data_IF_678211402773
#
_entry.id   IF_678211402773
#
_cell.length_a   1.000
_cell.length_b   1.000
_cell.length_c   1.000
_cell.angle_alpha   90.00
_cell.angle_beta   90.00
_cell.angle_gamma   90.00
#
_symmetry.space_group_name_H-M   'P 1'
#
loop_
_entity.id
_entity.type
_entity.pdbx_description
1 polymer ?
#
# COMPACT_ATOMS: atom_id res chain seq x y z
N UNK A 1 -25.23 -2.84 -29.35
CA UNK A 1 -24.61 -2.02 -27.86
C UNK A 1 -24.86 -3.55 -26.77
N UNK A 2 -23.62 -3.98 -26.67
CA UNK A 2 -23.20 -5.24 -25.64
C UNK A 2 -23.56 -4.47 -24.19
N UNK A 3 -24.88 -5.07 -23.67
CA UNK A 3 -24.67 -4.57 -22.20
C UNK A 3 -23.85 -5.59 -21.56
N UNK A 4 -22.67 -5.26 -20.23
CA UNK A 4 -21.74 -5.76 -19.80
C UNK A 4 -22.53 -7.00 -19.14
N UNK A 5 -22.28 -7.74 -18.84
CA UNK A 5 -23.00 -9.01 -17.75
C UNK A 5 -22.52 -8.63 -16.60
N UNK A 6 -23.40 -7.79 -15.69
CA UNK A 6 -23.17 -7.91 -14.25
C UNK A 6 -23.81 -8.71 -13.43
N UNK A 7 -23.65 -9.13 -12.38
CA UNK A 7 -24.48 -9.62 -10.98
C UNK A 7 -24.31 -8.44 -9.94
N UNK A 8 -25.22 -7.97 -9.64
CA UNK A 8 -25.63 -7.47 -8.43
C UNK A 8 -26.84 -7.64 -7.25
N UNK A 9 -25.70 -7.30 -6.08
CA UNK A 9 -26.77 -7.33 -4.56
C UNK A 9 -26.36 -6.22 -3.42
N UNK A 10 -27.60 -5.87 -3.12
CA UNK A 10 -27.56 -4.86 -2.05
C UNK A 10 -27.49 -5.43 -0.85
N UNK A 11 -26.23 -5.71 0.28
CA UNK A 11 -26.52 -5.77 1.43
C UNK A 11 -26.28 -4.99 1.92
N UNK A 12 -27.10 -4.37 3.31
CA UNK A 12 -27.32 -3.29 3.78
C UNK A 12 -27.25 -1.68 3.05
N UNK A 13 -25.88 -1.21 3.44
CA UNK A 13 -25.31 -0.15 2.62
C UNK A 13 -24.06 -0.50 1.37
N UNK A 14 -24.35 -1.49 0.69
CA UNK A 14 -22.87 -2.03 0.59
C UNK A 14 -23.61 -2.85 -0.90
N UNK A 15 -23.19 -2.53 -2.16
CA UNK A 15 -23.59 -2.63 -3.40
C UNK A 15 -22.45 -3.65 -4.05
N UNK A 16 -22.51 -4.95 -4.17
CA UNK A 16 -21.66 -5.68 -4.17
C UNK A 16 -21.95 -6.20 -6.14
N UNK A 17 -20.83 -6.02 -6.84
CA UNK A 17 -21.10 -5.98 -8.14
C UNK A 17 -20.11 -7.35 -8.59
N UNK A 18 -20.45 -8.03 -9.34
CA UNK A 18 -19.66 -9.23 -10.44
C UNK A 18 -19.83 -9.17 -11.36
N UNK A 19 -18.40 -8.41 -12.13
CA UNK A 19 -17.98 -8.09 -13.45
C UNK A 19 -17.32 -9.37 -14.07
N UNK A 20 -17.27 -9.60 -15.25
CA UNK A 20 -16.50 -10.02 -16.17
C UNK A 20 -15.18 -9.16 -16.25
N UNK A 21 -14.05 -9.59 -15.83
CA UNK A 21 -12.66 -8.81 -16.19
C UNK A 21 -13.02 -7.87 -17.56
N UNK A 22 -13.09 -8.38 -18.55
CA UNK A 22 -13.42 -7.39 -19.68
C UNK A 22 -13.51 -6.10 -19.67
N UNK A 23 -15.74 -6.02 -18.46
CA UNK A 23 -15.90 -4.90 -18.48
C UNK A 23 -15.61 -3.70 -17.37
N UNK A 24 -14.45 -4.84 -16.35
CA UNK A 24 -14.05 -3.59 -15.38
C UNK A 24 -13.86 -2.17 -15.58
N UNK A 25 -13.03 -2.33 -16.68
CA UNK A 25 -12.20 -0.95 -16.97
C UNK A 25 -13.24 -0.04 -17.79
N UNK A 26 -14.33 -0.42 -18.80
CA UNK A 26 -15.21 0.21 -19.15
C UNK A 26 -16.02 0.73 -17.91
N UNK A 27 -16.33 -0.60 -17.53
CA UNK A 27 -17.37 0.10 -15.81
C UNK A 27 -16.48 1.09 -14.91
N UNK A 28 -15.36 0.94 -15.04
CA UNK A 28 -14.80 2.00 -13.90
C UNK A 28 -14.75 3.18 -14.49
N UNK A 29 -14.20 3.53 -15.61
CA UNK A 29 -14.19 4.71 -16.49
C UNK A 29 -15.12 5.10 -16.63
N UNK A 30 -16.65 4.80 -16.54
CA UNK A 30 -17.76 5.21 -16.65
C UNK A 30 -17.92 5.85 -15.89
N UNK A 31 -18.05 5.38 -14.24
CA UNK A 31 -18.51 5.14 -13.15
C UNK A 31 -17.51 6.08 -12.05
N UNK A 32 -16.62 6.94 -12.37
CA UNK A 32 -15.85 7.76 -12.25
C UNK A 32 -16.35 8.89 -11.72
N UNK A 33 -17.13 9.77 -12.60
CA UNK A 33 -18.42 10.71 -12.29
C UNK A 33 -19.21 10.76 -11.58
N UNK A 34 -19.58 9.26 -11.36
CA UNK A 34 -20.80 9.19 -10.86
C UNK A 34 -20.34 9.03 -9.19
N UNK A 35 -19.27 8.27 -8.93
CA UNK A 35 -18.42 8.09 -7.93
C UNK A 35 -18.13 9.40 -6.87
N UNK A 36 -17.88 10.49 -7.88
CA UNK A 36 -17.82 11.41 -7.20
C UNK A 36 -18.42 12.54 -7.32
N UNK A 37 -19.60 12.68 -7.56
CA UNK A 37 -21.04 13.11 -7.78
C UNK A 37 -21.78 12.55 -6.71
N UNK A 38 -21.85 11.42 -6.88
CA UNK A 38 -22.71 10.95 -5.15
C UNK A 38 -21.55 10.50 -4.00
N UNK A 39 -20.48 10.78 -4.07
CA UNK A 39 -19.58 10.56 -2.86
C UNK A 39 -19.45 8.98 -2.58
N UNK A 40 -19.56 8.09 -3.59
CA UNK A 40 -18.92 6.74 -3.93
C UNK A 40 -17.74 6.52 -3.49
N UNK A 41 -17.71 5.27 -3.20
CA UNK A 41 -16.44 3.89 -3.38
C UNK A 41 -16.26 3.42 -3.46
N UNK A 42 -15.35 2.74 -4.30
CA UNK A 42 -15.33 1.36 -4.74
C UNK A 42 -14.20 0.50 -4.44
N UNK A 43 -14.01 -0.67 -3.90
CA UNK A 43 -12.72 -1.62 -4.01
C UNK A 43 -12.83 -2.78 -4.82
N UNK A 44 -12.03 -3.19 -5.30
CA UNK A 44 -12.26 -4.07 -6.22
C UNK A 44 -10.66 -5.15 -5.89
N UNK A 45 -11.27 -6.23 -6.25
CA UNK A 45 -10.74 -8.24 -5.89
C UNK A 45 -9.84 -8.17 -6.89
N UNK A 46 -9.10 -8.88 -6.56
CA UNK A 46 -8.19 -9.82 -7.64
C UNK A 46 -9.05 -10.82 -8.63
N UNK A 47 -8.83 -11.02 -9.85
CA UNK A 47 -9.29 -11.52 -10.64
C UNK A 47 -9.39 -12.73 -10.48
N UNK A 48 -10.56 -13.53 -10.43
CA UNK A 48 -11.32 -14.90 -9.77
C UNK A 48 -11.71 -15.72 -11.22
N UNK A 49 -11.49 -17.02 -11.11
CA UNK A 49 -11.95 -18.14 -12.43
C UNK A 49 -13.03 -18.74 -11.30
N UNK A 50 -12.29 -18.95 -10.37
CA UNK A 50 -13.68 -20.39 -9.35
C UNK A 50 -14.27 -19.78 -8.48
N UNK A 51 -15.77 -19.95 -8.59
CA UNK A 51 -16.54 -19.45 -7.92
C UNK A 51 -16.25 -19.89 -5.74
N UNK A 52 -15.52 -20.78 -5.73
CA UNK A 52 -15.00 -21.06 -4.23
C UNK A 52 -14.33 -20.33 -3.75
N UNK A 53 -13.86 -18.76 -4.77
CA UNK A 53 -12.58 -17.77 -4.45
C UNK A 53 -13.67 -16.47 -4.17
N UNK A 54 -15.10 -16.91 -4.26
CA UNK A 54 -15.98 -15.30 -4.35
C UNK A 54 -15.87 -14.97 -3.12
N UNK A 55 -16.21 -15.63 -1.84
CA UNK A 55 -16.29 -15.16 -0.50
C UNK A 55 -14.88 -14.56 0.11
N UNK A 56 -13.22 -15.19 -0.78
CA UNK A 56 -12.48 -14.31 -0.28
C UNK A 56 -12.33 -13.16 -1.16
N UNK A 57 -12.47 -13.20 -1.94
CA UNK A 57 -12.80 -12.05 -3.17
C UNK A 57 -13.35 -10.69 -2.42
N UNK A 58 -14.68 -11.15 -2.40
CA UNK A 58 -15.57 -10.18 -1.64
C UNK A 58 -14.97 -9.84 0.10
N UNK A 59 -14.37 -10.39 0.70
CA UNK A 59 -13.46 -9.85 1.83
C UNK A 59 -12.40 -9.05 1.51
N UNK A 60 -11.50 -9.41 0.23
CA UNK A 60 -10.61 -8.94 -0.34
C UNK A 60 -11.06 -7.33 -1.09
N UNK A 61 -12.17 -7.36 -1.63
CA UNK A 61 -12.52 -5.95 -1.76
C UNK A 61 -13.29 -4.82 -1.09
N UNK A 62 -13.76 -5.50 -0.13
CA UNK A 62 -13.66 -4.55 1.33
C UNK A 62 -12.80 -4.10 2.05
N UNK A 63 -12.03 -4.94 2.38
CA UNK A 63 -10.57 -4.56 3.07
C UNK A 63 -9.86 -3.61 1.78
N UNK A 64 -9.38 -4.00 0.45
CA UNK A 64 -8.69 -3.21 -0.19
C UNK A 64 -9.81 -1.58 -0.21
N UNK A 65 -10.98 -1.48 -0.09
CA UNK A 65 -11.78 -0.43 -0.09
C UNK A 65 -11.45 0.37 1.53
N UNK A 66 -11.42 -0.49 2.53
CA UNK A 66 -10.92 0.44 3.67
C UNK A 66 -9.69 0.51 3.64
N UNK A 67 -8.65 0.36 2.98
CA UNK A 67 -6.90 0.25 3.27
C UNK A 67 -6.95 1.73 2.28
N UNK A 68 -7.63 1.76 1.06
CA UNK A 68 -7.24 2.88 -0.02
C UNK A 68 -7.93 4.23 0.76
N UNK A 69 -9.57 4.01 1.25
CA UNK A 69 -10.21 5.15 1.80
C UNK A 69 -8.83 5.93 2.85
N UNK A 70 -8.41 5.29 3.35
CA UNK A 70 -7.22 5.65 4.61
C UNK A 70 -6.25 6.21 4.08
N UNK A 71 -5.67 5.66 3.00
CA UNK A 71 -4.10 6.57 2.27
C UNK A 71 -4.35 7.29 1.08
N UNK A 72 -5.61 6.97 0.44
CA UNK A 72 -5.57 8.10 -0.93
C UNK A 72 -7.06 8.36 -0.90
N UNK A 73 -7.94 9.34 0.12
CA UNK A 73 -9.15 9.74 0.35
C UNK A 73 -10.08 10.66 -0.58
N UNK A 74 -8.93 10.54 -1.39
CA UNK A 74 -9.31 11.69 -3.08
C UNK A 74 -9.44 10.63 -3.96
N UNK A 75 -9.08 9.32 -4.18
CA UNK A 75 -9.49 7.92 -5.42
C UNK A 75 -10.73 7.17 -4.92
N UNK A 76 -11.51 7.04 -6.31
CA UNK A 76 -12.93 6.82 -5.59
C UNK A 76 -13.21 5.09 -6.07
N UNK A 77 -11.75 4.58 -6.79
CA UNK A 77 -12.12 3.36 -7.06
C UNK A 77 -10.62 2.57 -6.91
N UNK A 78 -10.13 1.64 -5.74
CA UNK A 78 -9.20 1.06 -5.10
C UNK A 78 -9.26 -0.23 -5.84
N UNK A 79 -8.07 -0.20 -6.54
CA UNK A 79 -7.80 -1.73 -7.25
C UNK A 79 -6.52 -2.82 -6.23
N UNK A 80 -7.05 -4.04 -6.70
CA UNK A 80 -6.30 -5.05 -5.46
C UNK A 80 -4.48 -4.51 -6.29
N UNK A 81 -4.75 -4.46 -7.62
CA UNK A 81 -3.27 -4.42 -7.94
C UNK A 81 -2.64 -3.36 -7.67
N UNK A 82 -3.24 -2.03 -7.26
CA UNK A 82 -2.60 -1.16 -6.66
C UNK A 82 -2.45 -1.38 -4.87
N UNK A 83 -3.20 -1.87 -4.89
CA UNK A 83 -3.24 -1.94 -3.15
C UNK A 83 -2.54 -3.63 -2.21
N UNK A 84 -2.30 -3.96 -3.09
CA UNK A 84 -1.85 -5.57 -3.16
C UNK A 84 -1.35 -5.87 -1.84
N UNK A 85 0.25 -4.71 -1.72
CA UNK A 85 1.31 -4.88 -0.56
C UNK A 85 0.71 -3.99 0.42
N UNK A 86 -0.18 -3.28 0.46
CA UNK A 86 -0.73 -2.94 1.85
C UNK A 86 -1.96 -4.11 2.48
N UNK A 87 -2.97 -4.50 1.22
CA UNK A 87 -3.54 -5.63 1.83
C UNK A 87 -2.75 -7.10 2.46
N UNK A 88 -1.66 -7.65 1.65
CA UNK A 88 -0.64 -8.27 2.50
C UNK A 88 -0.42 -8.08 4.01
N UNK A 89 0.64 -6.55 4.05
CA UNK A 89 0.35 -6.15 5.36
C UNK A 89 -0.87 -6.22 6.26
N UNK A 90 -1.56 -5.67 5.83
CA UNK A 90 -2.98 -5.89 6.56
C UNK A 90 -3.24 -7.31 6.95
N UNK A 91 -3.08 -8.49 6.10
CA UNK A 91 -3.59 -9.96 6.17
C UNK A 91 -2.17 -10.12 7.38
N UNK A 92 -1.18 -10.06 7.14
CA UNK A 92 -0.28 -10.20 8.24
C UNK A 92 -0.53 -10.11 9.85
N UNK A 93 -0.64 -8.32 9.85
CA UNK A 93 -1.41 -7.97 10.94
C UNK A 93 -2.54 -8.74 11.62
N UNK A 94 -3.21 -9.21 10.97
CA UNK A 94 -4.79 -10.14 11.22
C UNK A 94 -4.30 -11.40 11.94
N UNK A 95 -3.78 -11.99 11.68
CA UNK A 95 -3.02 -13.69 11.69
C UNK A 95 -1.63 -13.89 12.70
N UNK A 96 -0.87 -12.68 12.74
CA UNK A 96 0.55 -12.78 13.56
C UNK A 96 0.42 -11.63 14.14
N UNK A 97 1.73 -11.93 14.83
CA UNK A 97 2.87 -10.31 14.87
C UNK A 97 3.44 -9.94 14.18
N UNK A 98 3.61 -9.04 13.64
CA UNK A 98 3.88 -8.67 12.37
C UNK A 98 5.53 -8.94 12.17
N UNK A 99 6.23 -7.87 13.66
CA UNK A 99 7.63 -7.78 13.93
C UNK A 99 8.13 -9.48 13.77
N UNK A 100 7.40 -10.12 14.12
CA UNK A 100 8.24 -11.68 13.58
C UNK A 100 9.44 -11.55 12.14
N UNK A 101 8.78 -10.48 11.16
CA UNK A 101 9.15 -10.96 10.10
C UNK A 101 9.86 -9.68 9.74
N UNK A 102 9.76 -8.94 11.02
CA UNK A 102 11.13 -7.78 10.76
C UNK A 102 12.51 -8.03 10.79
N UNK A 103 13.41 -7.16 10.28
CA UNK A 103 14.69 -7.01 10.49
C UNK A 103 14.95 -6.68 12.09
N UNK A 104 15.70 -7.75 12.41
CA UNK A 104 15.69 -6.97 14.17
C UNK A 104 16.48 -5.32 13.77
N UNK A 105 17.29 -5.12 12.93
CA UNK A 105 18.39 -3.95 12.89
C UNK A 105 17.02 -2.69 12.72
N UNK A 106 15.49 -2.93 11.75
CA UNK A 106 15.05 -2.25 11.17
C UNK A 106 14.12 -2.03 12.98
N UNK A 107 13.74 -2.46 12.94
CA UNK A 107 13.02 -2.56 14.64
C UNK A 107 13.83 -1.73 15.75
N UNK A 108 15.26 -1.34 16.03
CA UNK A 108 16.11 -0.75 16.32
C UNK A 108 16.15 0.60 16.20
N UNK A 109 16.04 0.52 14.62
CA UNK A 109 15.67 2.16 13.82
C UNK A 109 14.65 2.42 14.27
N UNK A 110 13.22 2.05 14.49
CA UNK A 110 12.23 2.25 14.91
C UNK A 110 12.08 2.96 15.79
N UNK A 111 12.69 2.15 17.17
CA UNK A 111 12.67 2.44 18.51
C UNK A 111 13.49 3.46 18.58
N UNK A 112 15.09 3.86 18.07
CA UNK A 112 15.41 5.25 17.70
C UNK A 112 15.04 6.39 17.36
N UNK A 113 14.04 5.99 16.57
CA UNK A 113 12.91 6.90 15.76
C UNK A 113 12.37 7.47 17.20
N UNK A 114 11.34 6.74 17.79
CA UNK A 114 10.76 6.84 18.76
C UNK A 114 11.53 7.76 19.91
N UNK A 115 12.20 7.84 20.39
CA UNK A 115 13.64 7.81 21.33
C UNK A 115 14.05 9.50 20.91
N UNK A 116 14.39 9.53 19.64
CA UNK A 116 15.03 10.85 19.33
C UNK A 116 14.47 12.04 18.39
N UNK A 117 13.06 11.27 18.48
CA UNK A 117 11.72 12.09 17.53
C UNK A 117 12.63 12.01 16.03
N UNK A 118 13.48 11.26 15.54
CA UNK A 118 13.82 11.46 14.38
C UNK A 118 12.30 10.54 12.99
N UNK A 119 12.83 10.85 11.90
CA UNK A 119 12.19 10.20 10.85
C UNK A 119 12.88 9.18 9.70
N UNK A 120 13.53 8.34 10.65
CA UNK A 120 14.76 7.88 9.78
C UNK A 120 14.00 6.92 8.66
N UNK A 121 13.41 5.99 9.81
CA UNK A 121 12.14 4.96 9.12
C UNK A 121 11.88 5.29 7.82
N UNK A 122 11.20 6.73 7.51
CA UNK A 122 10.27 6.69 6.87
C UNK A 122 11.20 7.64 5.80
N UNK A 123 12.94 7.78 6.08
CA UNK A 123 13.61 8.28 5.40
C UNK A 123 14.45 7.06 4.60
N UNK A 124 14.53 5.81 5.06
CA UNK A 124 14.51 4.59 4.81
C UNK A 124 13.59 4.17 3.40
N UNK A 125 12.13 4.07 3.85
CA UNK A 125 11.38 3.98 3.23
C UNK A 125 11.55 4.26 1.49
N UNK A 126 11.53 5.44 1.57
CA UNK A 126 11.37 6.55 0.54
C UNK A 126 12.50 6.29 -0.11
N UNK A 127 13.76 6.47 0.59
CA UNK A 127 15.21 6.14 -0.18
C UNK A 127 15.24 4.18 -1.25
N UNK A 128 14.33 3.52 -0.01
CA UNK A 128 14.25 1.97 -0.77
C UNK A 128 13.69 2.10 -2.16
N UNK A 129 12.42 2.93 -1.97
CA UNK A 129 11.45 2.92 -3.04
C UNK A 129 11.77 3.62 -4.79
N UNK A 130 12.66 4.91 -4.18
CA UNK A 130 12.70 5.70 -4.95
C UNK A 130 14.04 5.16 -6.01
N UNK A 131 15.20 4.64 -5.12
CA UNK A 131 16.64 4.14 -5.11
C UNK A 131 17.14 5.78 -5.77
N UNK A 132 16.69 6.96 -6.15
CA UNK A 132 17.72 8.03 -5.79
C UNK A 132 17.41 8.69 -4.70
N UNK A 133 18.49 8.70 -4.22
CA UNK A 133 18.79 10.40 -3.37
C UNK A 133 18.12 11.52 -3.48
N UNK A 134 18.30 11.86 -4.82
CA UNK A 134 17.56 12.93 -5.53
C UNK A 134 16.06 13.09 -5.41
N UNK A 135 15.31 12.22 -6.13
CA UNK A 135 14.10 12.38 -6.24
C UNK A 135 13.75 11.94 -4.42
N UNK A 136 14.03 11.18 -3.93
CA UNK A 136 13.93 11.13 -2.60
C UNK A 136 13.70 12.16 -1.35
N UNK A 137 14.67 12.90 -1.60
CA UNK A 137 14.73 14.61 -0.89
C UNK A 137 13.71 14.87 -0.79
N UNK A 138 13.57 15.05 -2.71
CA UNK A 138 12.38 16.00 -3.17
C UNK A 138 11.11 15.59 -2.85
N UNK A 139 10.78 14.35 -2.37
CA UNK A 139 9.72 13.95 -2.09
C UNK A 139 9.64 13.47 -0.69
N UNK A 140 10.64 14.17 0.06
CA UNK A 140 10.43 14.24 1.65
C UNK A 140 10.68 15.57 1.67
N UNK A 141 10.56 16.84 1.40
CA UNK A 141 10.69 18.32 1.17
C UNK A 141 12.13 18.40 1.65
N UNK A 142 13.31 17.58 1.90
CA UNK A 142 14.45 18.27 2.36
C UNK A 142 15.79 18.36 0.97
N UNK A 143 16.56 18.89 2.04
CA UNK A 143 17.62 19.10 0.68
C UNK A 143 18.36 17.83 0.58
N UNK A 144 19.28 17.23 -0.27
CA UNK A 144 20.02 16.37 -0.71
C UNK A 144 21.22 15.62 0.17
N UNK A 145 21.63 17.02 0.88
CA UNK A 145 22.88 16.98 1.51
C UNK A 145 22.08 16.66 3.05
N UNK A 146 20.99 16.68 3.44
CA UNK A 146 20.33 16.33 4.47
C UNK A 146 20.10 14.49 4.38
N UNK A 147 19.38 14.46 3.28
CA UNK A 147 19.02 13.24 2.69
C UNK A 147 20.09 12.13 2.63
N UNK A 148 21.51 12.35 2.26
CA UNK A 148 22.56 11.93 2.70
C UNK A 148 23.01 11.58 4.20
N UNK A 149 23.17 12.68 4.77
CA UNK A 149 22.82 12.33 6.25
C UNK A 149 21.98 11.59 6.54
N UNK A 150 21.02 11.66 6.71
CA UNK A 150 20.21 10.51 7.02
C UNK A 150 20.15 9.17 7.17
N UNK A 151 21.00 9.31 5.80
CA UNK A 151 21.38 7.83 4.98
C UNK A 151 22.42 7.16 5.38
N UNK A 152 23.54 8.04 6.21
CA UNK A 152 24.75 7.69 6.53
C UNK A 152 23.98 7.67 7.98
N UNK A 153 23.72 8.22 9.01
CA UNK A 153 23.13 7.65 10.12
C UNK A 153 22.20 6.61 10.38
N UNK A 154 21.30 6.30 9.13
CA UNK A 154 20.65 4.79 9.03
C UNK A 154 21.73 3.62 9.42
N UNK A 155 22.30 4.18 8.06
CA UNK A 155 23.64 2.63 8.55
C UNK A 155 24.78 2.80 9.49
N UNK A 156 25.16 3.81 10.19
CA UNK A 156 25.22 3.87 11.65
C UNK A 156 24.78 3.25 12.64
N UNK A 157 23.35 3.51 12.51
CA UNK A 157 22.39 2.99 13.40
C UNK A 157 21.85 1.54 13.25
N UNK A 158 21.91 0.89 12.56
CA UNK A 158 21.48 -0.30 11.84
C UNK A 158 22.61 -1.51 11.41
N UNK A 159 23.94 -0.61 11.19
CA UNK A 159 24.53 -1.73 10.49
C UNK A 159 24.73 -2.64 9.10
N UNK A 160 23.29 -1.78 8.08
CA UNK A 160 22.90 -2.33 7.10
C UNK A 160 23.57 -1.95 6.03
N UNK A 161 24.19 -2.49 4.94
CA UNK A 161 24.24 -2.64 3.56
C UNK A 161 23.04 -2.11 2.61
N UNK A 162 22.82 -0.63 2.40
CA UNK A 162 21.56 -0.43 1.39
C UNK A 162 22.19 -0.44 -0.15
N UNK A 163 22.95 -1.77 -0.06
CA UNK A 163 23.16 -2.00 -1.75
C UNK A 163 22.53 -2.74 -2.03
N UNK A 164 23.27 -3.72 -3.16
CA UNK A 164 22.42 -4.85 -3.70
C UNK A 164 22.17 -6.04 -3.13
N UNK A 165 21.07 -7.01 -3.71
CA UNK A 165 21.36 -8.18 -3.02
C UNK A 165 19.98 -8.61 -2.22
N UNK A 166 20.02 -9.82 -1.89
CA UNK A 166 18.56 -10.09 -0.97
C UNK A 166 17.79 -9.57 0.18
N UNK A 167 19.29 -8.79 0.94
CA UNK A 167 18.86 -8.33 1.78
C UNK A 167 17.97 -7.01 1.67
N UNK A 168 17.68 -6.31 0.75
CA UNK A 168 17.33 -5.26 0.35
C UNK A 168 15.65 -5.60 0.51
N UNK A 169 15.57 -6.87 0.48
CA UNK A 169 13.56 -7.30 0.15
C UNK A 169 13.38 -7.75 1.46
N UNK A 170 14.20 -7.87 2.45
CA UNK A 170 13.79 -8.06 3.75
C UNK A 170 13.99 -6.78 4.87
N UNK A 171 14.69 -5.97 4.42
CA UNK A 171 15.20 -4.21 4.70
C UNK A 171 13.37 -3.90 4.05
N UNK A 172 12.94 -3.84 2.69
CA UNK A 172 12.18 -2.93 2.12
C UNK A 172 11.08 -3.87 3.49
N UNK A 173 10.70 -5.42 3.62
CA UNK A 173 9.51 -6.17 3.79
C UNK A 173 9.20 -5.02 5.17
N UNK A 174 10.44 -5.25 6.25
CA UNK A 174 10.26 -4.63 7.16
C UNK A 174 10.24 -3.22 7.41
N UNK A 175 10.18 -2.25 6.67
CA UNK A 175 9.72 -1.24 6.48
C UNK A 175 8.01 -1.35 6.52
N UNK A 176 8.03 -1.93 5.48
CA UNK A 176 6.52 -2.04 4.65
C UNK A 176 5.89 -2.44 5.94
N UNK A 177 6.16 -3.04 6.83
CA UNK A 177 5.31 -3.75 7.85
C UNK A 177 4.56 -2.78 8.93
N UNK A 178 6.29 -1.95 9.54
CA UNK A 178 6.46 -1.03 10.14
C UNK A 178 6.27 0.05 9.94
N UNK A 179 5.57 0.35 8.26
CA UNK A 179 4.66 1.53 8.04
C UNK A 179 3.86 2.31 9.23
N UNK A 180 3.81 3.06 9.57
CA UNK A 180 3.39 4.14 10.45
C UNK A 180 2.32 5.35 9.50
N UNK A 181 2.73 5.44 8.65
CA UNK A 181 2.47 7.09 7.74
C UNK A 181 1.60 6.19 6.34
N UNK A 182 1.64 5.02 6.21
CA UNK A 182 0.71 4.45 4.92
C UNK A 182 1.24 4.25 3.71
N UNK A 183 2.88 4.30 3.32
CA UNK A 183 3.11 5.00 2.24
C UNK A 183 2.59 3.96 1.20
N UNK A 184 1.91 5.14 0.23
CA UNK A 184 1.49 4.76 -0.98
C UNK A 184 1.63 5.32 -1.88
N UNK A 185 2.30 3.86 -3.31
CA UNK A 185 3.25 4.53 -4.18
C UNK A 185 2.54 5.47 -5.23
N UNK A 186 1.61 5.51 -5.04
CA UNK A 186 0.54 5.83 -6.04
C UNK A 186 0.29 7.57 -6.18
N UNK A 187 1.16 8.38 -4.96
CA UNK A 187 1.13 9.65 -4.96
C UNK A 187 2.00 10.73 -5.69
N UNK A 188 2.18 10.01 -6.56
CA UNK A 188 3.69 10.04 -7.54
C UNK A 188 2.82 10.61 -8.98
#
# INVERSE_FOLDING_TARGET
MIYPTYKAVCIGNILYLLLETKDLESVANNLDNFFQTYHLAAGCSHHFSNIIEFSASVEQSLEILRIGMKQNPRQNIYRFQEYNMPYLVSTLKKYSQPNYFCLPEILRLQTYDQEFGTDYLDTLQTYLFFRNVITAANHLHIHRNTMNYRIQKIIEITGLKLTEGEDLYKIWLSCLILDVNGFCPHEL
#
